data_IF_606460275318
#
_entry.id   IF_606460275318
#
_cell.length_a   1.000
_cell.length_b   1.000
_cell.length_c   1.000
_cell.angle_alpha   90.00
_cell.angle_beta   90.00
_cell.angle_gamma   90.00
#
_symmetry.space_group_name_H-M   'P 1'
#
loop_
_entity.id
_entity.type
_entity.pdbx_description
1 polymer ?
#
# COMPACT_ATOMS: atom_id res chain seq x y z
N UNK A 1 -2.81 -3.55 20.35
CA UNK A 1 -1.98 -3.54 18.95
C UNK A 1 -1.28 -4.50 18.79
N UNK A 2 -1.28 -5.62 17.85
CA UNK A 2 -0.27 -6.91 18.20
C UNK A 2 1.40 -6.31 17.64
N UNK A 3 1.61 -6.46 18.74
CA UNK A 3 3.00 -5.75 18.74
C UNK A 3 3.90 -7.05 17.98
N UNK A 4 4.19 -6.32 16.88
CA UNK A 4 4.96 -6.89 15.87
C UNK A 4 6.56 -6.22 15.41
N UNK A 5 7.50 -6.90 14.78
CA UNK A 5 8.94 -6.31 14.88
C UNK A 5 9.32 -6.20 13.35
N UNK A 6 8.31 -6.51 12.59
CA UNK A 6 8.22 -6.90 11.17
C UNK A 6 7.18 -6.24 10.13
N UNK A 7 6.74 -5.09 9.54
CA UNK A 7 6.31 -4.28 9.28
C UNK A 7 6.38 -4.33 7.77
N UNK A 8 5.43 -4.19 6.98
CA UNK A 8 5.23 -4.50 5.18
C UNK A 8 4.63 -3.30 5.12
N UNK A 9 4.95 -2.79 3.72
CA UNK A 9 4.27 -1.16 3.27
C UNK A 9 4.02 -1.46 1.68
N UNK A 10 2.85 -1.84 0.70
CA UNK A 10 2.78 -1.64 -0.71
C UNK A 10 1.13 -1.14 -0.63
N UNK A 11 1.06 -0.80 -2.13
CA UNK A 11 -0.31 -0.22 -2.62
C UNK A 11 -0.57 -1.40 -3.56
N UNK A 12 -2.06 -1.24 -3.75
CA UNK A 12 -3.05 -2.07 -4.73
C UNK A 12 -4.17 -0.93 -5.02
N UNK A 13 -4.33 -1.01 -6.70
CA UNK A 13 -5.37 -0.49 -6.93
C UNK A 13 -6.83 -0.72 -7.09
N UNK A 14 -7.33 0.33 -6.64
CA UNK A 14 -9.13 0.00 -6.29
C UNK A 14 -9.68 1.03 -7.47
N UNK A 15 -10.52 -0.07 -8.49
CA UNK A 15 -10.89 0.71 -9.41
C UNK A 15 -11.97 1.43 -9.10
N UNK A 16 -12.88 2.67 -9.83
CA UNK A 16 -14.17 3.23 -9.36
C UNK A 16 -14.82 2.70 -10.63
N UNK A 17 -14.51 2.53 -11.65
CA UNK A 17 -15.30 1.96 -12.92
C UNK A 17 -14.57 1.26 -13.84
N UNK A 18 -14.91 0.91 -14.63
CA UNK A 18 -14.27 0.10 -15.96
C UNK A 18 -13.88 1.59 -16.87
N UNK A 19 -12.50 1.03 -17.35
CA UNK A 19 -11.76 2.34 -18.15
C UNK A 19 -12.93 3.09 -19.38
N UNK A 20 -13.81 2.12 -20.06
CA UNK A 20 -14.57 2.50 -21.13
C UNK A 20 -15.98 3.44 -20.42
N UNK A 21 -15.82 3.40 -19.20
CA UNK A 21 -16.75 4.40 -18.12
C UNK A 21 -16.23 5.80 -17.85
N UNK A 22 -15.14 5.76 -17.86
CA UNK A 22 -14.45 7.25 -17.22
C UNK A 22 -15.19 8.67 -17.31
N UNK A 23 -15.28 8.52 -19.08
CA UNK A 23 -16.07 9.79 -18.92
C UNK A 23 -17.43 10.13 -18.77
N UNK A 24 -18.28 8.74 -18.26
CA UNK A 24 -19.45 9.40 -17.40
C UNK A 24 -18.87 9.36 -15.95
N UNK A 25 -18.07 8.91 -15.47
CA UNK A 25 -17.96 8.77 -13.89
C UNK A 25 -18.30 10.31 -13.44
N UNK A 26 -18.98 10.64 -12.39
CA UNK A 26 -19.85 11.31 -11.60
C UNK A 26 -18.83 11.49 -10.53
N UNK A 27 -18.08 10.28 -9.89
CA UNK A 27 -18.37 10.24 -8.53
C UNK A 27 -16.56 11.03 -8.21
N UNK A 28 -15.25 10.77 -9.37
CA UNK A 28 -14.22 11.43 -9.63
C UNK A 28 -14.35 11.97 -10.84
N UNK A 29 -13.63 12.98 -10.94
CA UNK A 29 -13.21 13.52 -12.40
C UNK A 29 -11.74 13.83 -12.47
N UNK A 30 -10.95 13.52 -13.40
CA UNK A 30 -9.37 14.03 -13.99
C UNK A 30 -8.69 12.82 -14.26
N UNK A 31 -7.29 13.84 -14.63
CA UNK A 31 -6.58 12.42 -15.22
C UNK A 31 -5.83 11.98 -14.01
N UNK A 32 -5.97 12.39 -13.12
CA UNK A 32 -5.03 12.19 -11.70
C UNK A 32 -5.50 10.33 -11.34
N UNK A 33 -6.45 10.91 -11.38
CA UNK A 33 -7.55 9.39 -10.92
C UNK A 33 -6.95 7.72 -12.08
N UNK A 34 -6.34 7.87 -13.17
CA UNK A 34 -5.32 7.01 -14.54
C UNK A 34 -4.63 6.91 -13.80
N UNK A 35 -4.29 5.25 -13.24
CA UNK A 35 -3.46 4.66 -12.65
C UNK A 35 -3.04 3.14 -13.78
N UNK A 36 -1.76 3.41 -14.07
CA UNK A 36 -1.05 1.87 -13.83
C UNK A 36 -0.59 1.19 -13.14
N UNK A 37 -1.11 -0.35 -13.57
CA UNK A 37 -0.87 -1.19 -12.32
C UNK A 37 0.45 -1.97 -13.19
N UNK A 38 1.74 -2.27 -13.18
CA UNK A 38 2.46 -2.58 -13.64
C UNK A 38 2.20 -4.39 -13.31
N UNK A 39 2.53 -4.73 -12.24
CA UNK A 39 2.22 -6.29 -11.96
C UNK A 39 1.00 -6.89 -13.05
N UNK A 40 -0.31 -6.31 -13.46
CA UNK A 40 -1.62 -6.50 -13.58
C UNK A 40 -1.30 -6.13 -15.17
N UNK A 41 -0.38 -5.17 -15.73
CA UNK A 41 -0.12 -4.65 -17.11
C UNK A 41 -1.51 -3.75 -17.59
N UNK A 42 -2.04 -3.42 -16.38
CA UNK A 42 -3.20 -2.54 -17.19
C UNK A 42 -3.93 -1.19 -16.57
N UNK A 43 -4.39 -0.38 -17.06
CA UNK A 43 -4.93 0.53 -16.18
C UNK A 43 -6.07 1.08 -15.81
N UNK A 44 -6.03 1.37 -14.65
CA UNK A 44 -7.80 1.71 -13.94
C UNK A 44 -7.43 3.09 -13.40
N UNK A 45 -9.08 3.01 -13.19
CA UNK A 45 -9.48 4.73 -12.73
C UNK A 45 -10.26 4.54 -11.78
N UNK A 46 -9.26 4.88 -10.48
CA UNK A 46 -9.75 5.08 -9.04
C UNK A 46 -8.34 5.40 -8.39
N UNK A 47 -8.60 4.99 -6.83
CA UNK A 47 -7.30 5.16 -6.00
C UNK A 47 -6.54 4.01 -6.03
N UNK A 48 -5.27 4.21 -5.24
CA UNK A 48 -4.31 3.23 -4.93
C UNK A 48 -4.39 3.17 -3.19
N UNK A 49 -4.26 2.56 -2.61
CA UNK A 49 -4.63 2.31 -1.25
C UNK A 49 -3.23 1.87 -0.77
N UNK A 50 -2.46 2.40 -0.31
CA UNK A 50 -0.99 2.57 0.09
C UNK A 50 -1.88 1.84 1.52
N UNK A 51 -0.94 0.66 2.26
CA UNK A 51 -1.03 0.11 3.36
C UNK A 51 -0.06 -0.57 4.26
N UNK A 52 0.30 -0.46 4.79
CA UNK A 52 1.55 -0.88 6.44
C UNK A 52 0.08 -2.66 6.88
N UNK A 53 0.99 -3.50 6.99
CA UNK A 53 0.34 -4.41 7.39
C UNK A 53 1.89 -5.37 7.99
N UNK A 54 1.59 -6.26 9.12
CA UNK A 54 2.01 -6.51 10.31
C UNK A 54 2.30 -8.21 9.43
N UNK A 55 3.41 -8.39 9.39
CA UNK A 55 3.84 -10.49 9.34
C UNK A 55 2.61 -11.20 8.80
N UNK A 56 1.64 -11.35 9.41
CA UNK A 56 0.72 -11.65 9.53
C UNK A 56 -0.55 -11.34 8.43
N UNK A 57 0.08 -10.45 7.86
CA UNK A 57 -0.94 -9.64 6.66
C UNK A 57 -2.44 -8.75 7.58
N UNK A 58 -2.10 -8.75 8.68
CA UNK A 58 -3.00 -7.61 9.72
C UNK A 58 -2.39 -5.88 9.47
N UNK A 59 -3.52 -5.07 8.57
CA UNK A 59 -3.44 -3.74 8.23
C UNK A 59 -3.10 -3.25 9.57
N UNK A 60 -2.21 -2.21 9.90
CA UNK A 60 -1.91 -1.77 10.37
C UNK A 60 -2.22 0.26 10.39
N UNK A 61 -1.90 0.79 9.45
CA UNK A 61 -1.69 1.91 8.85
C UNK A 61 -2.33 1.68 7.13
N UNK A 62 -2.72 2.74 6.72
CA UNK A 62 -3.39 3.13 5.44
C UNK A 62 -3.30 4.50 4.72
N UNK A 63 -3.26 4.99 3.86
CA UNK A 63 -3.33 5.91 3.15
C UNK A 63 -4.20 6.12 1.60
N UNK A 64 -5.26 6.85 0.95
CA UNK A 64 -5.39 6.64 -0.14
C UNK A 64 -4.46 7.97 -0.89
N UNK A 65 -4.45 7.52 -1.87
CA UNK A 65 -4.09 8.26 -3.39
C UNK A 65 -4.95 8.18 -4.73
N UNK A 66 -4.76 9.12 -5.48
CA UNK A 66 -5.20 9.35 -6.48
C UNK A 66 -4.30 8.23 -7.49
N UNK A 67 -4.83 7.43 -8.56
CA UNK A 67 -4.39 6.21 -9.21
C UNK A 67 -3.30 6.39 -9.94
N UNK A 68 -2.60 7.93 -10.47
CA UNK A 68 -1.49 8.27 -11.05
C UNK A 68 -0.26 8.34 -10.12
N UNK A 69 -0.85 9.08 -8.71
CA UNK A 69 0.19 9.05 -8.27
C UNK A 69 1.19 8.13 -7.71
N UNK A 70 2.40 8.78 -7.57
CA UNK A 70 4.03 7.68 -6.90
C UNK A 70 3.32 6.96 -6.04
N UNK A 71 3.97 5.98 -5.29
CA UNK A 71 4.05 5.09 -4.37
C UNK A 71 4.60 6.34 -3.08
N UNK A 72 5.82 6.38 -3.55
CA UNK A 72 6.16 7.79 -2.75
C UNK A 72 5.45 8.33 -2.22
N UNK A 73 4.43 9.18 -2.75
CA UNK A 73 3.41 10.32 -1.95
C UNK A 73 2.48 9.49 -1.47
N UNK A 74 2.13 8.16 -1.55
CA UNK A 74 1.69 7.33 0.05
C UNK A 74 2.47 7.14 0.99
N UNK A 75 3.44 6.85 1.16
CA UNK A 75 4.19 6.97 2.11
C UNK A 75 4.64 7.98 2.52
N UNK A 76 4.67 9.42 2.21
CA UNK A 76 4.47 10.61 2.80
C UNK A 76 3.73 11.18 3.30
N UNK A 77 2.15 10.27 2.91
CA UNK A 77 1.09 10.72 3.53
C UNK A 77 0.48 9.66 4.77
N UNK A 78 1.64 9.01 5.28
CA UNK A 78 1.45 8.29 6.24
C UNK A 78 1.92 8.77 7.45
N UNK A 79 1.64 8.96 8.58
CA UNK A 79 2.13 8.72 10.06
C UNK A 79 3.26 7.90 10.34
N UNK A 80 2.90 7.02 9.88
CA UNK A 80 4.02 5.66 10.24
C UNK A 80 4.64 5.68 11.35
N UNK A 81 3.25 5.72 12.52
CA UNK A 81 3.53 5.54 13.65
C UNK A 81 3.97 3.91 14.05
N UNK A 82 5.34 3.74 14.04
CA UNK A 82 5.67 1.71 13.96
C UNK A 82 6.52 2.39 15.93
N UNK A 83 6.41 0.65 16.18
CA UNK A 83 7.11 0.74 17.56
C UNK A 83 8.28 1.42 17.00
N UNK A 84 9.08 1.41 18.25
CA UNK A 84 10.59 1.67 18.31
C UNK A 84 11.09 0.15 18.16
N UNK A 85 11.95 0.10 17.01
CA UNK A 85 12.98 -1.31 16.67
C UNK A 85 12.42 -1.93 15.65
N UNK A 86 11.11 -1.28 15.39
CA UNK A 86 10.11 -1.88 13.84
C UNK A 86 11.43 -1.84 13.01
N UNK A 87 11.09 -2.51 11.84
CA UNK A 87 11.80 -2.51 10.33
C UNK A 87 10.21 -2.88 9.76
N UNK A 88 10.25 -2.02 8.58
CA UNK A 88 10.05 -1.52 7.52
C UNK A 88 9.72 -1.95 6.32
N UNK A 89 9.29 -3.24 5.50
CA UNK A 89 9.96 -3.45 4.29
C UNK A 89 9.16 -2.64 3.15
N UNK A 90 9.50 -2.25 2.09
CA UNK A 90 9.15 -1.99 1.04
C UNK A 90 9.54 -2.30 -0.19
N UNK A 91 8.91 -2.50 -1.68
CA UNK A 91 9.65 -2.36 -2.74
C UNK A 91 10.15 -0.74 -3.03
N UNK A 92 10.76 -1.34 -4.02
CA UNK A 92 11.76 -0.21 -4.63
C UNK A 92 10.89 1.16 -5.05
N UNK A 93 10.06 1.10 -5.35
CA UNK A 93 8.83 2.42 -5.58
C UNK A 93 8.73 3.22 -4.27
N UNK A 94 8.92 2.74 -3.42
CA UNK A 94 8.74 3.41 -2.09
C UNK A 94 10.43 3.72 -1.44
N UNK A 95 11.77 3.71 -2.66
CA UNK A 95 13.26 4.22 -1.87
C UNK A 95 12.88 5.76 -1.82
N UNK A 96 13.02 6.30 -0.52
CA UNK A 96 13.21 7.81 -0.66
C UNK A 96 14.12 7.80 0.73
N UNK A 97 15.57 8.11 0.77
CA UNK A 97 16.47 8.19 1.15
C UNK A 97 16.36 9.49 2.51
N UNK A 98 15.18 10.28 2.42
CA UNK A 98 14.98 11.00 3.31
C UNK A 98 13.63 11.03 4.58
N UNK A 99 12.86 10.09 4.10
CA UNK A 99 12.22 9.46 4.59
C UNK A 99 12.82 8.09 5.43
N UNK A 100 13.88 7.44 5.15
CA UNK A 100 15.19 6.40 5.88
C UNK A 100 15.42 6.78 6.85
N UNK A 101 16.01 8.14 6.57
CA UNK A 101 16.97 9.09 7.74
C UNK A 101 16.20 9.73 8.74
N UNK A 102 14.59 9.80 8.22
CA UNK A 102 13.39 10.38 9.58
C UNK A 102 13.04 9.10 10.61
N UNK A 103 12.80 8.13 9.65
CA UNK A 103 12.18 6.86 10.36
C UNK A 103 13.86 6.49 11.37
N UNK A 104 14.54 6.01 10.47
CA UNK A 104 15.89 5.73 11.58
C UNK A 104 15.90 6.27 13.20
N UNK A 105 15.62 7.87 12.87
CA UNK A 105 16.19 9.09 13.44
C UNK A 105 14.33 8.34 14.76
N UNK A 106 13.90 7.88 14.57
CA UNK A 106 12.41 7.58 15.46
C UNK A 106 12.86 6.07 16.09
N UNK A 107 13.83 5.72 15.56
CA UNK A 107 14.25 4.24 15.84
C UNK A 107 13.61 3.03 14.88
N UNK A 108 13.13 3.30 13.43
CA UNK A 108 11.99 2.42 12.78
C UNK A 108 13.12 2.13 11.58
N UNK A 109 13.38 1.25 11.39
CA UNK A 109 14.34 0.74 9.89
C UNK A 109 13.64 0.60 8.42
N UNK A 110 13.68 1.35 8.08
CA UNK A 110 13.15 1.14 6.44
C UNK A 110 13.94 0.45 5.49
N UNK A 111 13.50 -0.62 4.86
CA UNK A 111 14.11 -1.38 3.82
C UNK A 111 13.10 -1.60 2.80
N UNK A 112 13.62 -0.78 2.36
CA UNK A 112 12.99 -0.33 0.53
C UNK A 112 14.22 -1.52 -0.18
N UNK A 113 13.47 -1.95 -1.35
CA UNK A 113 14.44 -3.03 -2.10
C UNK A 113 14.99 -1.98 -2.98
N UNK A 114 16.02 -2.08 -3.53
CA UNK A 114 16.73 -0.75 -4.49
C UNK A 114 17.26 -1.83 -5.73
N UNK A 115 17.50 -0.17 -6.39
CA UNK A 115 17.21 -0.27 -8.09
C UNK A 115 18.64 -0.78 -8.27
N UNK A 116 19.33 -1.69 -9.38
CA UNK A 116 20.66 -1.73 -9.91
C UNK A 116 21.14 -0.31 -10.13
N UNK A 117 20.82 0.82 -10.20
CA UNK A 117 21.51 1.93 -10.37
C UNK A 117 21.27 3.25 -8.91
N UNK A 118 21.14 2.38 -8.10
CA UNK A 118 20.90 2.90 -6.58
C UNK A 118 22.16 3.56 -6.09
N UNK A 119 22.31 4.60 -5.52
CA UNK A 119 23.07 5.57 -4.50
C UNK A 119 23.91 5.08 -3.76
N UNK A 120 22.76 3.77 -2.64
CA UNK A 120 23.09 3.39 -1.27
C UNK A 120 22.53 1.61 -1.63
N UNK A 121 23.07 0.70 -2.60
CA UNK A 121 23.00 -0.43 -2.24
C UNK A 121 23.04 -0.86 -1.20
N UNK A 122 22.16 -1.82 -1.17
CA UNK A 122 22.13 -2.67 0.50
C UNK A 122 23.38 -4.25 0.10
N UNK A 123 23.62 -4.80 1.23
CA UNK A 123 24.06 -5.63 1.13
C UNK A 123 23.74 -6.85 0.41
N UNK A 124 24.48 -7.95 0.19
CA UNK A 124 23.33 -8.97 -0.78
C UNK A 124 22.69 -9.80 0.25
N UNK A 125 22.54 -10.17 1.98
CA UNK A 125 22.37 -10.49 2.74
C UNK A 125 20.77 -10.12 3.01
N UNK A 126 20.99 -8.51 3.35
CA UNK A 126 19.57 -7.75 3.53
C UNK A 126 18.94 -7.89 2.37
N UNK A 127 19.29 -7.71 0.40
CA UNK A 127 18.35 -8.00 -0.34
C UNK A 127 17.79 -9.22 -0.33
N UNK A 128 18.55 -10.14 0.50
CA UNK A 128 17.91 -11.85 0.27
C UNK A 128 16.64 -11.84 1.49
N UNK A 129 16.94 -11.07 2.40
CA UNK A 129 15.89 -10.57 3.38
C UNK A 129 14.92 -9.81 2.93
N UNK A 130 15.07 -8.65 2.36
CA UNK A 130 14.18 -7.34 1.93
C UNK A 130 12.97 -8.83 0.54
N UNK A 131 13.88 -9.55 0.19
CA UNK A 131 12.92 -10.64 -1.28
C UNK A 131 12.31 -11.60 -0.71
N UNK A 132 12.34 -12.59 0.52
CA UNK A 132 11.69 -13.07 1.13
C UNK A 132 10.27 -12.23 1.83
N UNK A 133 10.17 -11.48 2.30
CA UNK A 133 9.76 -10.20 3.06
C UNK A 133 8.85 -9.79 1.55
N UNK A 134 9.44 -9.68 0.53
CA UNK A 134 8.64 -9.25 -0.57
C UNK A 134 7.59 -10.36 -0.92
N UNK A 135 7.86 -11.57 -1.18
CA UNK A 135 6.83 -12.13 -1.54
C UNK A 135 5.87 -12.47 -0.35
N UNK A 136 5.81 -12.49 0.79
CA UNK A 136 4.57 -12.68 1.79
C UNK A 136 3.89 -11.27 1.68
N UNK A 137 4.15 -10.02 1.36
CA UNK A 137 3.76 -8.83 0.76
C UNK A 137 2.85 -9.45 -0.53
N UNK A 138 3.30 -10.07 -1.11
CA UNK A 138 2.36 -10.18 -2.22
C UNK A 138 1.09 -11.20 -2.05
N UNK A 139 1.25 -12.07 -0.99
CA UNK A 139 0.21 -12.69 -0.94
C UNK A 139 -0.70 -11.98 0.07
N UNK A 140 -0.04 -11.34 1.23
CA UNK A 140 -1.06 -10.30 1.50
C UNK A 140 -1.72 -9.01 1.34
N UNK A 141 -1.51 -8.68 0.24
CA UNK A 141 -1.67 -7.77 -0.65
C UNK A 141 -2.57 -8.65 -1.44
N UNK A 142 -2.79 -9.78 -1.99
CA UNK A 142 -3.79 -10.30 -3.12
C UNK A 142 -4.56 -10.95 -1.93
N UNK A 143 -4.57 -11.04 -0.65
CA UNK A 143 -5.63 -11.17 0.16
C UNK A 143 -6.76 -10.57 0.38
N UNK A 144 -5.98 -9.40 0.54
CA UNK A 144 -6.92 -8.41 0.99
C UNK A 144 -7.55 -7.73 -0.71
N UNK A 145 -7.01 -7.44 -1.34
CA UNK A 145 -7.51 -7.43 -2.83
C UNK A 145 -8.42 -8.29 -2.77
N UNK A 146 -8.92 -9.50 -2.66
CA UNK A 146 -9.64 -10.40 -3.32
C UNK A 146 -10.90 -10.19 -1.82
N UNK A 147 -10.28 -9.51 -0.96
CA UNK A 147 -11.54 -9.73 -0.33
C UNK A 147 -12.38 -8.39 -0.53
N UNK A 148 -12.30 -7.51 -1.31
CA UNK A 148 -13.04 -6.25 -1.51
C UNK A 148 -13.60 -6.77 -2.88
N UNK A 149 -14.89 -6.16 -2.68
CA UNK A 149 -15.95 -6.98 -3.50
C UNK A 149 -15.40 -6.23 -5.07
N UNK A 150 -15.42 -7.08 -6.07
CA UNK A 150 -15.52 -6.62 -7.76
C UNK A 150 -15.82 -4.81 -7.80
N UNK A 151 -16.89 -4.57 -7.07
CA UNK A 151 -17.29 -2.80 -7.44
C UNK A 151 -17.93 -2.54 -6.13
N UNK A 152 -16.98 -1.13 -5.66
CA UNK A 152 -18.18 -0.60 -4.91
C UNK A 152 -18.82 0.52 -5.53
N UNK A 153 -20.32 0.17 -4.87
CA UNK A 153 -21.34 1.12 -5.32
C UNK A 153 -21.29 2.40 -4.50
N UNK A 154 -21.01 3.34 -4.94
CA UNK A 154 -20.82 4.75 -4.21
C UNK A 154 -21.74 6.13 -5.44
N UNK A 155 -21.99 6.56 -4.56
CA UNK A 155 -22.71 7.99 -5.79
C UNK A 155 -22.19 9.12 -4.89
N UNK A 156 -20.90 9.11 -4.33
CA UNK A 156 -20.27 10.21 -3.66
C UNK A 156 -18.91 9.84 -3.63
N UNK A 157 -17.70 11.00 -3.78
CA UNK A 157 -16.40 10.19 -3.85
C UNK A 157 -16.07 10.19 -1.95
N UNK A 158 -16.55 11.05 -1.25
CA UNK A 158 -17.06 10.34 0.17
C UNK A 158 -17.70 9.56 0.66
N UNK A 159 -18.66 8.71 -0.20
CA UNK A 159 -19.18 7.60 -0.05
C UNK A 159 -18.45 6.62 -0.35
N UNK A 160 -17.85 6.49 -1.26
CA UNK A 160 -16.87 5.31 -1.96
C UNK A 160 -15.59 5.42 -0.76
N UNK A 161 -14.74 6.20 -0.11
CA UNK A 161 -13.92 6.22 0.12
C UNK A 161 -14.06 5.82 1.61
N UNK A 162 -15.58 6.19 2.48
CA UNK A 162 -16.20 5.25 3.42
C UNK A 162 -16.33 4.16 3.31
N UNK A 163 -16.95 3.85 2.35
CA UNK A 163 -17.20 2.34 2.04
C UNK A 163 -15.85 1.18 1.97
N UNK A 164 -14.49 1.93 0.98
CA UNK A 164 -13.44 1.51 1.15
C UNK A 164 -12.48 1.30 2.73
N UNK A 165 -13.01 2.28 3.52
CA UNK A 165 -12.21 2.26 5.10
C UNK A 165 -12.85 0.92 5.44
N UNK A 166 -14.95 0.84 5.41
CA UNK A 166 -15.62 -0.05 6.47
C UNK A 166 -14.90 -1.46 5.41
N UNK A 167 -14.32 -2.00 4.29
CA UNK A 167 -14.18 -2.84 3.85
C UNK A 167 -12.58 -3.42 5.06
N UNK A 168 -11.57 -2.45 4.68
CA UNK A 168 -10.43 -2.48 5.32
C UNK A 168 -10.32 -2.79 6.54
N UNK A 169 -11.83 -2.21 7.39
CA UNK A 169 -11.77 -2.57 8.84
C UNK A 169 -12.27 -4.03 8.95
N UNK A 170 -13.25 -4.02 7.79
CA UNK A 170 -14.00 -5.84 7.77
C UNK A 170 -12.49 -7.07 7.56
N UNK A 171 -12.07 -6.84 6.96
CA UNK A 171 -10.87 -7.87 6.41
C UNK A 171 -10.34 -7.84 8.09
N UNK A 172 -9.71 -6.30 8.37
CA UNK A 172 -8.65 -6.49 9.70
C UNK A 172 -9.81 -7.30 10.76
N UNK A 173 -10.84 -7.36 10.89
CA UNK A 173 -11.51 -7.91 12.33
C UNK A 173 -11.06 -9.23 11.96
N UNK A 174 -11.52 -9.93 10.81
CA UNK A 174 -11.44 -11.32 10.36
C UNK A 174 -10.16 -11.65 10.41
N UNK A 175 -9.24 -10.87 9.94
CA UNK A 175 -8.00 -11.47 10.03
C UNK A 175 -7.34 -11.53 11.79
N UNK A 176 -8.32 -10.70 12.53
CA UNK A 176 -7.58 -10.47 13.95
C UNK A 176 -8.36 -11.68 14.83
N UNK A 177 -9.76 -11.71 14.57
CA UNK A 177 -10.65 -12.95 14.79
C UNK A 177 -10.48 -14.34 14.40
N UNK A 178 -9.76 -14.19 12.85
CA UNK A 178 -9.75 -15.86 12.56
C UNK A 178 -11.17 -16.41 12.68
N UNK A 179 -11.96 -15.60 11.51
CA UNK A 179 -13.22 -15.92 11.15
C UNK A 179 -12.83 -16.74 10.43
#
# INVERSE_FOLDING_TARGET
LTISDTYIIDSFPVPLCHNIRISRSRIVQGAEYRGYCASKRSWFYGYKVHMIVTKEGIPVEYTFTPGSYHDMQGLRGMPLNLPEGSTLYADAAYTDYTTEEMLADDGIRLLASRKANSKRPHETWVEYLISIQRKRIEVSFSDIAKYLPKTIHAVTEKGFLIKLIAFIWGYTLDRMLKL
#
